data_IF_946427675301
#
_entry.id   IF_946427675301
#
_cell.length_a   1.000
_cell.length_b   1.000
_cell.length_c   1.000
_cell.angle_alpha   90.00
_cell.angle_beta   90.00
_cell.angle_gamma   90.00
#
_symmetry.space_group_name_H-M   'P 1'
#
loop_
_entity.id
_entity.type
_entity.pdbx_description
1 polymer ?
#
# COMPACT_ATOMS: atom_id res chain seq x y z
N UNK A 1 25.28 -5.76 1.64
CA UNK A 1 24.69 -6.90 2.82
C UNK A 1 24.41 -8.24 1.48
N UNK A 2 24.87 -9.17 1.96
CA UNK A 2 24.29 -10.64 1.14
C UNK A 2 23.13 -10.76 1.99
N UNK A 3 21.98 -10.99 0.97
CA UNK A 3 20.64 -11.55 1.88
C UNK A 3 20.26 -13.11 1.26
N UNK A 4 20.25 -13.95 2.60
CA UNK A 4 20.27 -15.03 2.62
C UNK A 4 19.09 -15.52 2.21
N UNK A 5 18.37 -14.70 0.86
CA UNK A 5 16.50 -15.27 0.24
C UNK A 5 17.63 -15.15 -1.41
N UNK A 6 17.05 -16.33 -2.03
CA UNK A 6 17.64 -16.26 -3.37
C UNK A 6 16.43 -15.73 -4.37
N UNK A 7 16.05 -15.25 -3.87
CA UNK A 7 14.79 -13.68 -4.26
C UNK A 7 14.04 -12.92 -3.56
N UNK A 8 14.09 -11.53 -3.65
CA UNK A 8 13.18 -10.55 -3.01
C UNK A 8 11.85 -10.40 -3.82
N UNK A 9 10.74 -10.27 -3.64
CA UNK A 9 9.61 -9.59 -4.32
C UNK A 9 8.55 -8.34 -3.38
N UNK A 10 8.73 -7.65 -4.39
CA UNK A 10 7.63 -6.27 -3.97
C UNK A 10 5.97 -7.04 -3.75
N UNK A 11 5.28 -7.17 -3.24
CA UNK A 11 4.32 -7.21 -3.13
C UNK A 11 2.72 -5.79 -3.41
N UNK A 12 3.53 -5.27 -4.58
CA UNK A 12 2.67 -3.91 -5.27
C UNK A 12 3.08 -4.03 -6.35
N UNK A 13 1.72 -3.19 -7.15
CA UNK A 13 1.80 -3.31 -8.67
C UNK A 13 2.41 -1.72 -8.65
N UNK A 14 2.18 -1.10 -7.80
CA UNK A 14 2.56 0.40 -8.25
C UNK A 14 4.06 0.74 -8.36
N UNK A 15 4.14 1.52 -9.50
CA UNK A 15 5.64 1.86 -9.95
C UNK A 15 6.51 2.54 -9.43
N UNK A 16 5.46 3.66 -8.43
CA UNK A 16 6.23 4.65 -7.65
C UNK A 16 7.07 3.52 -6.71
N UNK A 17 6.11 2.94 -5.59
CA UNK A 17 6.91 2.23 -4.81
C UNK A 17 7.63 1.37 -5.30
N UNK A 18 7.91 0.41 -6.31
CA UNK A 18 9.23 -0.13 -7.22
C UNK A 18 10.29 1.08 -7.18
N UNK A 19 9.95 2.14 -7.91
CA UNK A 19 10.90 3.23 -7.80
C UNK A 19 11.51 3.49 -6.54
N UNK A 20 10.85 3.72 -5.50
CA UNK A 20 11.44 4.23 -3.88
C UNK A 20 12.45 2.79 -3.82
N UNK A 21 12.08 1.61 -4.16
CA UNK A 21 12.64 0.51 -3.37
C UNK A 21 13.55 0.36 -3.83
N UNK A 22 13.78 0.39 -5.65
CA UNK A 22 14.29 0.22 -6.42
C UNK A 22 16.48 0.72 -6.01
N UNK A 23 16.10 1.95 -5.17
CA UNK A 23 17.00 3.05 -4.66
C UNK A 23 18.01 2.17 -4.17
N UNK A 24 17.29 1.04 -3.07
CA UNK A 24 18.16 0.66 -1.99
C UNK A 24 17.91 -0.87 -2.55
N UNK A 25 16.94 -1.48 -3.51
CA UNK A 25 17.61 -2.96 -3.82
C UNK A 25 17.05 -3.07 -5.19
N UNK A 26 18.37 -3.36 -6.13
CA UNK A 26 18.20 -2.91 -7.19
C UNK A 26 17.44 -3.94 -7.85
N UNK A 27 17.79 -5.50 -7.50
CA UNK A 27 16.97 -6.58 -7.58
C UNK A 27 15.87 -7.39 -6.93
N UNK A 28 14.69 -7.40 -7.53
CA UNK A 28 14.03 -7.70 -6.82
C UNK A 28 12.40 -7.79 -7.77
N UNK A 29 11.13 -8.23 -8.04
CA UNK A 29 10.88 -8.62 -8.99
C UNK A 29 9.33 -8.21 -7.94
N UNK A 30 8.16 -7.34 -8.84
CA UNK A 30 7.50 -7.43 -8.63
C UNK A 30 6.04 -8.51 -8.83
N UNK A 31 5.37 -8.65 -7.77
CA UNK A 31 3.57 -9.62 -7.54
C UNK A 31 2.70 -8.52 -7.01
N UNK A 32 1.34 -8.55 -7.60
CA UNK A 32 0.78 -8.27 -7.12
C UNK A 32 -0.62 -9.26 -6.79
N UNK A 33 -1.03 -9.54 -5.75
CA UNK A 33 -2.04 -10.70 -5.38
C UNK A 33 -3.16 -10.14 -5.65
N UNK A 34 -4.09 -10.71 -6.19
CA UNK A 34 -5.75 -10.37 -6.47
C UNK A 34 -6.54 -11.08 -4.65
N UNK A 35 -6.73 -9.32 -3.69
CA UNK A 35 -6.95 -9.67 -2.79
C UNK A 35 -8.20 -8.68 -2.86
N UNK A 36 -9.09 -8.85 -1.56
CA UNK A 36 -10.13 -7.79 -1.30
C UNK A 36 -9.61 -6.82 -0.42
N UNK A 37 -9.56 -5.47 -1.26
CA UNK A 37 -8.96 -4.21 -0.06
C UNK A 37 -10.32 -3.30 0.51
N UNK A 38 -11.22 -4.06 0.49
CA UNK A 38 -12.36 -3.45 1.24
C UNK A 38 -12.08 -2.85 2.42
N UNK A 39 -12.21 -1.93 3.02
CA UNK A 39 -12.28 -1.59 4.44
C UNK A 39 -13.47 -2.53 5.32
N UNK A 40 -12.61 -3.62 6.56
CA UNK A 40 -13.76 -3.91 7.37
C UNK A 40 -14.47 -2.96 8.52
N UNK A 41 -15.60 -2.96 8.93
CA UNK A 41 -15.85 -2.13 9.75
C UNK A 41 -15.42 -1.90 11.43
N UNK A 42 -15.32 -0.67 11.33
CA UNK A 42 -14.63 0.45 12.24
C UNK A 42 -13.14 0.23 11.76
N UNK A 43 -12.67 -0.09 10.86
CA UNK A 43 -11.33 -0.13 10.52
C UNK A 43 -10.50 0.76 10.28
N UNK A 44 -9.66 1.44 11.03
CA UNK A 44 -8.45 2.54 10.91
C UNK A 44 -8.05 3.01 9.65
N UNK A 45 -7.57 3.70 9.19
CA UNK A 45 -6.58 3.65 7.91
C UNK A 45 -5.23 2.95 8.30
N UNK A 46 -5.10 2.91 9.28
CA UNK A 46 -3.57 2.23 9.41
C UNK A 46 -3.89 1.06 9.66
N UNK A 47 -4.98 0.77 10.23
CA UNK A 47 -4.90 -0.88 10.64
C UNK A 47 -4.97 -1.42 8.77
N UNK A 48 -6.22 -0.90 8.22
CA UNK A 48 -6.20 -1.09 6.61
C UNK A 48 -5.13 -1.54 5.70
N UNK A 49 -4.50 -0.60 6.05
CA UNK A 49 -2.75 -0.17 4.81
C UNK A 49 -2.63 -1.58 5.48
N UNK A 50 -1.80 -1.55 7.40
CA UNK A 50 -1.42 -2.93 7.91
C UNK A 50 -1.78 -4.42 6.97
N UNK A 51 -3.63 -4.25 7.50
CA UNK A 51 -3.96 -5.36 6.93
C UNK A 51 -3.46 -5.58 5.75
N UNK A 52 -3.38 -4.80 4.72
CA UNK A 52 -3.64 -5.04 3.30
C UNK A 52 -2.14 -5.73 2.56
N UNK A 53 -1.29 -4.97 3.58
CA UNK A 53 0.51 -5.02 3.54
C UNK A 53 0.57 -6.62 3.62
N UNK A 54 0.14 -6.57 4.98
CA UNK A 54 0.58 -8.30 5.19
C UNK A 54 -0.29 -9.28 4.39
N UNK A 55 -1.93 -9.15 4.09
CA UNK A 55 -2.29 -9.72 3.43
C UNK A 55 -1.69 -10.19 1.90
N UNK A 56 -0.92 -9.17 1.68
CA UNK A 56 -0.63 -9.05 -0.34
C UNK A 56 1.04 -9.89 0.27
N UNK A 57 1.11 -10.08 1.34
CA UNK A 57 3.04 -10.69 1.09
C UNK A 57 2.54 -11.99 1.85
N UNK A 58 1.72 -12.06 2.47
CA UNK A 58 1.40 -13.72 2.79
C UNK A 58 0.51 -14.66 1.60
N UNK A 59 0.22 -13.92 1.18
CA UNK A 59 -1.05 -14.22 -0.09
C UNK A 59 0.68 -15.19 -1.22
N UNK A 60 1.89 -14.06 -1.49
CA UNK A 60 2.52 -14.22 -2.46
C UNK A 60 3.68 -15.40 -1.76
N UNK A 61 3.69 -14.86 -0.43
CA UNK A 61 4.44 -16.13 0.23
C UNK A 61 4.39 -17.72 0.40
N UNK A 62 2.86 -17.53 -0.07
CA UNK A 62 2.17 -19.45 -0.31
C UNK A 62 2.97 -19.85 -1.20
N UNK A 63 3.07 -18.71 -2.84
CA UNK A 63 2.90 -19.40 -4.19
C UNK A 63 5.18 -19.42 -3.96
N UNK A 64 5.90 -18.47 -3.25
CA UNK A 64 7.19 -18.38 -3.16
C UNK A 64 7.99 -18.80 -1.92
N UNK A 65 8.28 -19.44 -1.44
CA UNK A 65 8.52 -20.31 0.08
C UNK A 65 9.98 -19.64 0.66
N UNK A 66 11.05 -20.00 -0.45
CA UNK A 66 11.97 -19.32 -0.06
C UNK A 66 12.27 -17.58 -0.48
N UNK A 67 11.15 -17.13 -0.63
CA UNK A 67 11.74 -15.84 -1.21
C UNK A 67 11.21 -14.96 0.02
N UNK A 68 12.11 -13.48 0.18
CA UNK A 68 11.73 -12.46 0.96
C UNK A 68 10.71 -11.93 0.42
N UNK A 69 9.35 -11.45 0.85
CA UNK A 69 8.32 -11.11 0.68
C UNK A 69 8.41 -9.14 1.10
N UNK A 70 8.25 -8.72 0.51
CA UNK A 70 7.67 -7.01 0.69
C UNK A 70 6.64 -6.95 1.12
N UNK A 71 5.50 -6.86 1.56
CA UNK A 71 4.37 -6.19 1.50
C UNK A 71 4.63 -5.13 2.07
N UNK A 72 3.45 -4.16 1.14
CA UNK A 72 3.25 -2.83 0.91
C UNK A 72 1.75 -2.07 1.12
N UNK A 73 1.10 -1.60 1.55
CA UNK A 73 -0.38 -1.04 0.86
C UNK A 73 -0.45 1.05 1.64
N UNK A 74 -1.14 1.47 1.13
CA UNK A 74 -1.03 2.79 1.87
C UNK A 74 -2.55 3.38 1.46
N UNK A 75 -3.55 3.55 2.77
CA UNK A 75 -4.47 4.54 2.32
C UNK A 75 -5.04 5.84 2.82
N UNK A 76 -5.72 6.33 2.08
CA UNK A 76 -5.56 7.96 1.97
C UNK A 76 -7.13 8.12 3.42
N UNK A 77 -6.17 8.97 4.10
CA UNK A 77 -7.78 9.27 5.11
C UNK A 77 -8.20 10.86 5.50
N UNK A 78 -9.37 11.04 5.66
CA UNK A 78 -9.34 12.75 6.19
C UNK A 78 -10.40 12.79 7.10
N UNK A 79 -9.79 13.50 8.38
CA UNK A 79 -10.91 13.73 9.38
C UNK A 79 -11.10 11.94 10.13
N UNK A 80 -10.56 11.11 10.00
CA UNK A 80 -10.93 9.64 9.94
C UNK A 80 -11.45 9.01 9.07
N UNK A 81 -12.20 9.88 8.32
CA UNK A 81 -12.42 8.63 7.34
C UNK A 81 -11.63 8.12 6.65
N UNK A 82 -11.61 6.80 5.44
CA UNK A 82 -10.78 6.37 4.64
C UNK A 82 -11.48 7.22 3.04
N UNK A 83 -10.43 7.63 2.51
CA UNK A 83 -10.63 8.39 1.04
C UNK A 83 -10.55 6.49 -0.25
N UNK A 84 -11.24 6.38 -0.69
CA UNK A 84 -11.14 5.24 -1.54
C UNK A 84 -10.92 6.16 -2.93
N UNK A 85 -10.84 5.66 -4.18
CA UNK A 85 -9.93 6.34 -5.12
C UNK A 85 -11.65 7.03 -5.45
N UNK A 86 -11.71 8.62 -6.04
CA UNK A 86 -12.98 9.04 -6.43
C UNK A 86 -13.52 8.51 -7.41
N UNK A 87 -15.36 8.04 -7.13
CA UNK A 87 -15.93 7.62 -8.17
C UNK A 87 -16.46 7.87 -9.11
N UNK A 88 -16.36 9.74 -9.35
CA UNK A 88 -16.49 10.55 -10.46
C UNK A 88 -15.50 11.31 -10.15
N UNK A 89 -16.02 12.34 -11.62
CA UNK A 89 -14.56 14.14 -11.41
C UNK A 89 -15.57 14.62 -10.54
N UNK A 90 -16.89 14.72 -10.30
CA UNK A 90 -17.51 15.56 -8.88
C UNK A 90 -16.95 15.07 -7.64
N UNK A 91 -17.21 14.01 -7.75
CA UNK A 91 -16.51 13.08 -6.33
C UNK A 91 -14.74 13.88 -5.83
N UNK A 92 -13.92 13.77 -7.07
CA UNK A 92 -12.93 14.27 -7.17
C UNK A 92 -12.52 15.83 -6.90
N UNK A 93 -13.26 16.86 -7.25
CA UNK A 93 -13.49 18.14 -6.75
C UNK A 93 -14.10 18.05 -5.22
N UNK A 94 -15.07 17.82 -5.28
CA UNK A 94 -15.55 18.02 -3.70
C UNK A 94 -15.03 17.46 -2.97
N UNK A 95 -14.10 16.39 -2.79
CA UNK A 95 -13.02 15.66 -2.17
C UNK A 95 -11.73 16.80 -2.15
N UNK A 96 -11.00 17.02 -3.36
CA UNK A 96 -10.13 18.69 -3.02
C UNK A 96 -10.63 19.52 -2.72
N UNK A 97 -11.80 19.91 -2.76
CA UNK A 97 -12.32 21.18 -2.16
C UNK A 97 -12.58 21.07 -0.59
N UNK A 98 -13.08 20.17 -0.42
CA UNK A 98 -12.97 19.69 1.85
C UNK A 98 -11.69 19.92 1.74
N UNK A 99 -10.32 19.05 0.94
CA UNK A 99 -9.37 18.89 1.71
C UNK A 99 -8.31 20.46 1.31
N UNK A 100 -8.87 21.59 0.24
CA UNK A 100 -8.05 22.83 0.44
C UNK A 100 -8.38 23.48 1.60
N UNK A 101 -9.33 23.26 2.39
CA UNK A 101 -9.79 24.53 3.52
C UNK A 101 -8.81 24.10 4.61
N UNK A 102 -7.80 22.65 4.70
CA UNK A 102 -7.30 22.31 5.72
C UNK A 102 -5.94 21.48 4.99
N UNK A 103 -5.01 21.95 5.40
CA UNK A 103 -3.55 21.74 4.55
C UNK A 103 -3.35 19.96 4.89
N UNK A 104 -3.78 19.65 3.14
CA UNK A 104 -3.32 17.76 3.67
C UNK A 104 -1.75 17.45 3.85
N UNK A 105 -2.02 17.33 5.14
CA UNK A 105 -0.64 16.16 5.25
C UNK A 105 -0.79 15.47 6.27
N UNK A 106 -1.96 13.87 5.71
CA UNK A 106 -1.22 13.17 7.23
C UNK A 106 -0.86 11.68 6.32
N UNK A 107 0.44 11.59 5.73
CA UNK A 107 1.03 10.54 5.79
C UNK A 107 2.04 9.71 6.55
N UNK A 108 1.06 8.64 7.87
CA UNK A 108 1.43 7.89 8.37
C UNK A 108 2.32 7.39 7.80
N UNK A 109 3.82 7.60 7.73
CA UNK A 109 4.73 6.62 7.62
C UNK A 109 4.91 5.95 9.07
N UNK A 110 4.85 4.42 8.79
CA UNK A 110 5.45 3.92 9.43
C UNK A 110 6.86 3.66 10.59
N UNK A 111 6.59 4.41 11.59
CA UNK A 111 7.87 3.85 12.65
C UNK A 111 7.35 2.66 13.21
#
# INVERSE_FOLDING_TARGET
MKSNYEQIILGSSSIYRAGLLKKYIPNFLTLSPDIDESPKEKESAKDLALRLALTKARKISLGEPDALVIGSDQVASFKGNILGKPKSYEDAIKRSQLSQAERLFSIQELQ
#
